data_IF_388520745837
#
_entry.id   IF_388520745837
#
_cell.length_a   1.000
_cell.length_b   1.000
_cell.length_c   1.000
_cell.angle_alpha   90.00
_cell.angle_beta   90.00
_cell.angle_gamma   90.00
#
_symmetry.space_group_name_H-M   'P 1'
#
loop_
_entity.id
_entity.type
_entity.pdbx_description
1 polymer ?
#
# COMPACT_ATOMS: atom_id res chain seq x y z
N UNK A 1 2.89 -31.57 -11.19
CA UNK A 1 3.30 -30.43 -11.69
C UNK A 1 2.44 -29.39 -11.90
N UNK A 2 2.05 -29.30 -13.27
CA UNK A 2 1.17 -28.92 -14.39
C UNK A 2 -0.32 -27.65 -13.67
N UNK A 3 -0.86 -28.67 -12.47
CA UNK A 3 -1.60 -27.98 -11.22
C UNK A 3 -0.81 -27.25 -10.36
N UNK A 4 0.38 -27.39 -10.28
CA UNK A 4 0.75 -26.55 -9.09
C UNK A 4 1.55 -25.10 -9.29
N UNK A 5 1.94 -25.05 -11.15
CA UNK A 5 2.20 -23.78 -11.67
C UNK A 5 1.20 -23.31 -12.10
N UNK A 6 0.21 -23.82 -12.24
CA UNK A 6 -1.03 -23.15 -12.55
C UNK A 6 -1.78 -22.35 -11.58
N UNK A 7 -1.95 -22.66 -10.51
CA UNK A 7 -2.59 -22.61 -9.39
C UNK A 7 -1.45 -20.90 -8.60
N UNK A 8 0.06 -21.63 -8.67
CA UNK A 8 0.74 -20.21 -8.88
C UNK A 8 1.20 -18.97 -9.58
N UNK A 9 0.60 -19.29 -11.01
CA UNK A 9 0.51 -17.90 -11.75
C UNK A 9 -0.54 -17.15 -11.18
N UNK A 10 -1.51 -18.00 -11.31
CA UNK A 10 -3.03 -17.73 -10.79
C UNK A 10 -2.69 -16.42 -9.26
N UNK A 11 -2.04 -17.07 -8.61
CA UNK A 11 -1.28 -16.22 -6.99
C UNK A 11 -0.71 -15.43 -7.59
N UNK A 12 0.03 -15.28 -8.74
CA UNK A 12 0.85 -14.19 -9.16
C UNK A 12 0.02 -12.84 -9.99
N UNK A 13 -0.54 -13.10 -10.63
CA UNK A 13 -1.58 -12.66 -11.33
C UNK A 13 -2.46 -11.75 -10.45
N UNK A 14 -3.12 -12.38 -9.34
CA UNK A 14 -4.10 -11.51 -8.58
C UNK A 14 -2.91 -10.64 -7.69
N UNK A 15 -1.65 -11.18 -7.19
CA UNK A 15 -1.37 -10.02 -5.98
C UNK A 15 -0.48 -8.69 -6.89
N UNK A 16 0.15 -9.25 -8.01
CA UNK A 16 0.44 -8.07 -9.49
C UNK A 16 -1.05 -7.27 -9.64
N UNK A 17 -2.13 -7.75 -9.32
CA UNK A 17 -3.68 -6.81 -9.55
C UNK A 17 -3.90 -6.12 -8.62
N UNK A 18 -3.54 -6.39 -7.14
CA UNK A 18 -3.43 -5.99 -5.94
C UNK A 18 -2.68 -4.83 -5.42
N UNK A 19 -1.36 -4.78 -6.08
CA UNK A 19 0.03 -4.28 -6.38
C UNK A 19 -0.30 -3.28 -7.17
N UNK A 20 -0.85 -2.80 -8.27
CA UNK A 20 -1.25 -2.36 -9.36
C UNK A 20 -2.87 -1.61 -8.58
N UNK A 21 -3.82 -1.58 -7.94
CA UNK A 21 -4.63 -0.78 -7.24
C UNK A 21 -4.36 -0.13 -6.27
N UNK A 22 -2.87 -1.09 -5.23
CA UNK A 22 -2.37 0.18 -4.54
C UNK A 22 -1.49 1.46 -5.01
N UNK A 23 -0.86 1.36 -5.91
CA UNK A 23 -0.47 2.16 -6.69
C UNK A 23 -1.34 3.42 -7.36
N UNK A 24 -2.35 2.60 -7.97
CA UNK A 24 -2.96 3.64 -8.67
C UNK A 24 -4.13 4.43 -7.29
N UNK A 25 -4.50 4.06 -6.03
CA UNK A 25 -5.23 4.65 -4.72
C UNK A 25 -3.93 5.37 -4.04
N UNK A 26 -2.69 5.12 -4.14
CA UNK A 26 -1.46 5.76 -3.57
C UNK A 26 -1.57 7.13 -3.98
N UNK A 27 -1.60 7.09 -5.68
CA UNK A 27 -1.67 8.01 -6.77
C UNK A 27 -3.05 9.49 -6.50
N UNK A 28 -3.95 8.54 -5.86
CA UNK A 28 -4.78 9.77 -6.17
C UNK A 28 -5.33 9.83 -4.91
N UNK A 29 -5.21 9.30 -3.78
CA UNK A 29 -5.59 9.68 -1.87
C UNK A 29 -4.94 11.00 -1.62
N UNK A 30 -5.79 11.75 -1.27
CA UNK A 30 -5.10 13.16 -0.22
C UNK A 30 -6.69 12.86 0.66
N UNK A 31 -5.93 13.52 1.84
CA UNK A 31 -6.21 13.75 3.39
C UNK A 31 -7.05 15.02 3.51
N UNK A 32 -8.01 15.15 4.08
CA UNK A 32 -8.87 16.60 4.39
C UNK A 32 -7.88 16.73 5.63
N UNK A 33 -7.36 18.24 5.39
CA UNK A 33 -7.45 18.86 6.88
C UNK A 33 -7.83 18.70 8.18
N UNK A 34 -9.24 18.62 7.89
CA UNK A 34 -10.68 18.20 9.16
C UNK A 34 -9.90 16.58 9.59
N UNK A 35 -9.90 15.98 9.06
CA UNK A 35 -9.54 14.24 9.06
C UNK A 35 -8.47 14.59 9.61
N UNK A 36 -7.41 14.80 9.44
CA UNK A 36 -5.63 14.85 9.72
C UNK A 36 -5.92 14.82 11.06
N UNK A 37 -6.59 16.34 11.38
CA UNK A 37 -6.88 16.61 12.55
C UNK A 37 -7.66 16.41 13.92
N UNK A 38 -8.50 15.23 13.17
CA UNK A 38 -9.43 14.28 14.30
C UNK A 38 -8.56 13.21 14.38
N UNK A 39 -8.06 12.92 13.32
CA UNK A 39 -6.71 11.83 13.72
C UNK A 39 -5.64 11.75 14.84
N UNK A 40 -5.30 12.97 14.55
CA UNK A 40 -3.81 13.73 15.88
C UNK A 40 -4.16 13.82 16.81
N UNK A 41 -5.65 14.40 17.09
CA UNK A 41 -6.55 14.44 18.50
C UNK A 41 -6.56 13.28 19.24
N UNK A 42 -7.33 12.47 18.36
CA UNK A 42 -7.48 11.05 18.67
C UNK A 42 -6.73 9.81 19.47
N UNK A 43 -5.50 10.10 18.36
CA UNK A 43 -3.94 9.65 18.94
C UNK A 43 -2.82 10.27 19.88
N UNK A 44 -3.05 11.79 20.21
CA UNK A 44 -2.54 12.84 21.24
C UNK A 44 -3.10 11.82 22.41
N UNK A 45 -4.84 12.02 22.54
CA UNK A 45 -5.79 11.28 23.73
C UNK A 45 -5.47 10.42 24.25
N UNK A 46 -4.72 9.28 23.18
CA UNK A 46 -4.78 7.74 23.69
C UNK A 46 -3.10 7.36 23.92
N UNK A 47 -2.49 8.92 24.03
CA UNK A 47 -0.85 8.64 24.61
C UNK A 47 -1.15 9.24 25.81
N UNK A 48 -1.89 10.35 26.38
CA UNK A 48 -1.68 11.45 27.55
C UNK A 48 -1.29 12.59 26.83
N UNK A 49 -0.92 13.17 25.58
CA UNK A 49 -0.20 14.18 25.28
C UNK A 49 -1.12 14.98 24.60
N UNK A 50 -0.67 16.03 24.46
CA UNK A 50 -0.98 17.42 23.79
C UNK A 50 -1.38 17.06 21.81
N UNK A 51 -2.14 17.66 21.46
CA UNK A 51 -1.98 17.45 20.00
C UNK A 51 -1.30 17.98 19.15
N UNK A 52 -0.73 17.62 18.48
CA UNK A 52 0.23 18.39 17.47
C UNK A 52 -0.39 18.78 16.15
N UNK A 53 -0.47 20.30 16.16
CA UNK A 53 -1.12 21.09 15.45
C UNK A 53 -0.25 21.65 14.21
N UNK A 54 0.95 20.97 14.39
CA UNK A 54 2.21 21.91 13.03
C UNK A 54 1.15 21.05 11.44
N UNK A 55 0.85 21.79 10.59
CA UNK A 55 0.44 21.17 9.37
C UNK A 55 0.77 22.18 8.37
N UNK A 56 1.53 21.62 7.19
CA UNK A 56 0.90 22.20 6.09
C UNK A 56 -0.14 21.39 5.32
N UNK A 57 -0.81 22.72 4.89
CA UNK A 57 -1.89 22.37 4.07
C UNK A 57 -1.91 23.13 3.00
N UNK A 58 -2.07 22.49 1.38
CA UNK A 58 -2.50 22.61 0.54
C UNK A 58 -3.74 22.13 -0.34
N UNK A 59 -4.52 23.83 -0.76
CA UNK A 59 -5.69 22.87 -1.42
C UNK A 59 -6.92 22.48 -0.43
N UNK A 60 -6.85 22.39 1.03
CA UNK A 60 -7.67 21.64 1.88
C UNK A 60 -7.34 20.57 2.28
N UNK A 61 -6.04 19.99 2.00
CA UNK A 61 -5.43 18.61 2.37
C UNK A 61 -4.06 19.15 3.27
N UNK A 62 -4.17 18.16 4.11
CA UNK A 62 -3.01 17.78 4.48
C UNK A 62 -2.07 17.25 4.08
N UNK A 63 -0.80 18.05 4.09
CA UNK A 63 0.28 17.07 2.92
C UNK A 63 0.90 16.38 3.91
N UNK A 64 1.14 16.28 5.21
CA UNK A 64 1.94 15.45 5.57
C UNK A 64 0.74 14.07 5.94
N UNK A 65 -0.09 13.92 6.34
CA UNK A 65 -1.51 13.33 6.37
C UNK A 65 -1.20 12.53 5.06
N UNK A 66 -1.68 13.14 4.07
CA UNK A 66 -1.51 12.50 2.65
C UNK A 66 -0.28 12.07 1.79
N UNK A 67 0.14 12.25 1.83
CA UNK A 67 2.02 11.79 1.75
C UNK A 67 2.19 10.43 3.10
N UNK A 68 1.94 10.59 3.74
CA UNK A 68 1.77 9.04 4.74
C UNK A 68 1.36 8.03 4.56
N UNK A 69 -0.04 8.69 4.07
CA UNK A 69 -1.02 7.66 3.59
C UNK A 69 -0.71 6.86 1.96
N UNK A 70 0.01 7.89 0.72
CA UNK A 70 0.27 7.33 -0.15
C UNK A 70 1.56 6.51 -0.24
N UNK A 71 2.46 6.98 1.01
CA UNK A 71 3.85 6.10 1.55
C UNK A 71 3.43 4.83 1.43
N UNK A 72 2.32 4.85 2.65
CA UNK A 72 2.13 3.24 3.22
C UNK A 72 1.46 2.43 1.84
N UNK A 73 0.49 2.69 0.58
CA UNK A 73 0.11 2.48 -0.46
C UNK A 73 1.00 2.40 -0.91
N UNK A 74 1.93 2.75 -1.85
CA UNK A 74 3.36 2.42 -2.55
C UNK A 74 3.80 1.56 -1.64
N UNK A 75 4.04 1.26 -0.70
CA UNK A 75 4.89 0.23 0.47
C UNK A 75 3.73 -1.16 0.45
N UNK A 76 2.73 -0.86 0.31
CA UNK A 76 1.90 -2.48 0.01
C UNK A 76 2.06 -2.78 -1.20
N UNK A 77 1.74 -1.47 -2.24
CA UNK A 77 1.82 -1.99 -4.03
C UNK A 77 3.33 -2.91 -3.72
N UNK A 78 4.41 -2.05 -3.21
CA UNK A 78 6.18 -2.78 -3.66
C UNK A 78 5.74 -4.16 -3.30
N UNK A 79 5.14 -4.14 -1.69
CA UNK A 79 5.35 -5.62 -1.22
C UNK A 79 4.51 -6.91 -1.82
N UNK A 80 3.27 -6.29 -2.65
CA UNK A 80 2.50 -7.17 -3.42
C UNK A 80 3.49 -7.78 -4.71
N UNK A 81 3.69 -6.71 -5.31
CA UNK A 81 4.86 -6.68 -7.04
C UNK A 81 6.15 -7.81 -6.74
N UNK A 82 6.66 -7.72 -5.40
CA UNK A 82 7.73 -8.64 -5.10
C UNK A 82 6.94 -9.90 -4.81
N UNK A 83 5.91 -10.14 -4.15
CA UNK A 83 4.86 -11.60 -4.37
C UNK A 83 4.85 -11.71 -5.21
N UNK A 84 4.20 -11.12 -6.14
CA UNK A 84 3.82 -11.68 -8.11
C UNK A 84 5.16 -12.02 -8.68
N UNK A 85 6.69 -10.95 -8.53
CA UNK A 85 7.48 -11.55 -9.22
C UNK A 85 7.65 -12.85 -8.78
N UNK A 86 8.27 -13.16 -7.49
CA UNK A 86 8.24 -14.09 -6.60
C UNK A 86 7.73 -15.41 -7.08
N UNK A 87 6.40 -15.77 -7.34
CA UNK A 87 5.92 -16.46 -7.70
C UNK A 87 6.20 -16.97 -9.29
N UNK A 88 6.34 -15.79 -9.49
CA UNK A 88 6.42 -16.21 -11.33
C UNK A 88 8.14 -16.77 -11.41
N UNK A 89 8.71 -16.14 -10.84
CA UNK A 89 9.98 -17.28 -10.55
C UNK A 89 10.17 -18.04 -10.41
N UNK A 90 9.37 -18.35 -9.50
CA UNK A 90 8.96 -19.65 -8.88
C UNK A 90 8.27 -20.75 -10.20
N UNK A 91 7.55 -20.30 -10.94
CA UNK A 91 6.78 -21.31 -11.50
C UNK A 91 7.66 -21.34 -13.16
N UNK A 92 8.66 -20.43 -13.24
CA UNK A 92 9.87 -20.39 -14.59
C UNK A 92 10.54 -21.56 -14.43
N UNK A 93 10.87 -21.53 -12.85
CA UNK A 93 11.92 -23.19 -12.45
C UNK A 93 11.88 -24.20 -12.13
N UNK A 94 10.33 -24.07 -11.95
CA UNK A 94 9.92 -25.50 -11.63
C UNK A 94 9.46 -25.98 -13.30
N UNK A 95 9.08 -24.75 -14.16
CA UNK A 95 8.97 -25.29 -15.82
C UNK A 95 10.16 -25.26 -16.28
N UNK A 96 11.40 -25.16 -16.21
CA UNK A 96 12.93 -25.40 -16.63
C UNK A 96 13.41 -27.12 -15.88
N UNK A 97 12.89 -27.32 -14.96
CA UNK A 97 13.25 -28.51 -14.42
C UNK A 97 12.12 -29.83 -14.86
N UNK A 98 11.09 -29.63 -15.60
CA UNK A 98 10.19 -30.41 -16.69
C UNK A 98 11.29 -30.87 -17.95
#
# INVERSE_FOLDING_TARGET
MGNIAFYLTIASIFTGLVSAGSWLYASVVKVSYEKAMKARKKQARKRGEQPNYASAVLDGWDMSATFSTQSKWNGAGAFFAAISILLQAIVQVLSNLQ
#
